data_IF_307897734043
#
_entry.id   IF_307897734043
#
_cell.length_a   1.000
_cell.length_b   1.000
_cell.length_c   1.000
_cell.angle_alpha   90.00
_cell.angle_beta   90.00
_cell.angle_gamma   90.00
#
_symmetry.space_group_name_H-M   'P 1'
#
loop_
_entity.id
_entity.type
_entity.pdbx_description
1 polymer ?
#
# COMPACT_ATOMS: atom_id res chain seq x y z
N UNK A 1 17.24 12.86 -26.28
CA UNK A 1 17.02 11.95 -24.73
C UNK A 1 18.26 11.14 -24.30
N UNK A 2 18.96 10.61 -25.60
CA UNK A 2 20.66 9.86 -25.11
C UNK A 2 21.71 10.84 -25.04
N UNK A 3 21.50 12.16 -25.15
CA UNK A 3 22.46 13.02 -25.02
C UNK A 3 22.20 13.21 -22.84
N UNK A 4 21.27 13.30 -22.79
CA UNK A 4 21.06 13.90 -21.49
C UNK A 4 21.07 12.63 -20.60
N UNK A 5 20.90 11.31 -21.10
CA UNK A 5 20.74 10.31 -20.13
C UNK A 5 22.53 9.85 -20.23
N UNK A 6 23.20 10.25 -21.28
CA UNK A 6 24.43 9.95 -20.98
C UNK A 6 25.19 10.88 -20.20
N UNK A 7 24.32 12.54 -20.28
CA UNK A 7 25.15 13.38 -19.21
C UNK A 7 24.62 13.03 -17.84
N UNK A 8 23.56 12.25 -17.48
CA UNK A 8 23.10 11.50 -16.31
C UNK A 8 24.08 10.54 -15.89
N UNK A 9 24.63 10.09 -16.77
CA UNK A 9 25.61 8.75 -16.58
C UNK A 9 24.88 7.51 -16.57
N UNK A 10 23.70 7.04 -17.01
CA UNK A 10 22.82 6.30 -17.26
C UNK A 10 22.93 5.89 -18.83
N UNK A 11 23.17 4.53 -19.09
CA UNK A 11 23.43 3.72 -19.79
C UNK A 11 22.22 3.02 -20.70
N UNK A 12 21.66 3.68 -21.81
CA UNK A 12 20.92 2.99 -22.64
C UNK A 12 21.51 1.55 -22.92
N UNK A 13 20.75 0.47 -22.25
CA UNK A 13 20.53 -1.05 -22.49
C UNK A 13 20.26 -1.68 -23.75
N UNK A 14 18.66 -1.24 -23.59
CA UNK A 14 18.22 -2.10 -25.10
C UNK A 14 16.81 -0.69 -25.08
N UNK A 15 16.30 -0.93 -26.25
CA UNK A 15 15.10 -0.38 -26.92
C UNK A 15 14.06 -1.35 -27.24
N UNK A 16 13.00 -1.96 -26.92
CA UNK A 16 11.91 -2.64 -26.98
C UNK A 16 10.67 -1.91 -27.65
N UNK A 17 10.32 -2.70 -28.52
CA UNK A 17 8.95 -2.02 -29.63
C UNK A 17 8.40 -3.19 -29.61
N UNK A 18 6.94 -2.78 -28.72
CA UNK A 18 6.10 -3.51 -29.01
C UNK A 18 5.16 -3.98 -30.34
N UNK A 19 5.11 -4.82 -31.01
CA UNK A 19 5.01 -4.70 -32.34
C UNK A 19 3.32 -5.01 -33.12
N UNK A 20 2.51 -5.00 -31.54
CA UNK A 20 1.27 -4.95 -32.07
C UNK A 20 0.60 -3.61 -31.35
N UNK A 21 0.86 -2.88 -30.77
CA UNK A 21 0.47 -1.17 -30.22
C UNK A 21 1.50 -0.71 -30.63
N UNK A 22 2.51 -0.81 -31.22
CA UNK A 22 3.47 0.18 -31.96
C UNK A 22 4.25 1.23 -30.83
N UNK A 23 3.94 0.28 -28.87
CA UNK A 23 4.71 1.09 -27.90
C UNK A 23 6.11 0.55 -28.04
N UNK A 24 7.04 2.01 -27.91
CA UNK A 24 8.40 1.55 -27.48
C UNK A 24 8.66 1.92 -26.14
N UNK A 25 9.17 1.26 -25.27
CA UNK A 25 9.94 1.16 -24.25
C UNK A 25 11.86 0.99 -24.19
N UNK A 26 12.40 2.02 -23.50
CA UNK A 26 14.08 2.51 -23.39
C UNK A 26 14.02 1.87 -21.84
N UNK A 27 14.89 1.27 -21.88
CA UNK A 27 15.80 0.55 -20.75
C UNK A 27 16.81 1.16 -20.46
N UNK A 28 16.99 2.11 -19.40
CA UNK A 28 18.06 3.01 -18.72
C UNK A 28 18.88 1.96 -17.52
N UNK A 29 20.08 2.20 -17.63
CA UNK A 29 21.00 1.57 -16.28
C UNK A 29 21.77 2.35 -15.71
N UNK A 30 21.03 3.18 -13.96
CA UNK A 30 21.74 3.99 -13.62
C UNK A 30 23.66 3.43 -13.45
N UNK A 31 24.78 3.97 -13.28
CA UNK A 31 26.02 4.26 -12.62
C UNK A 31 26.18 2.96 -11.52
N UNK A 32 26.78 1.94 -11.22
CA UNK A 32 27.27 0.96 -10.21
C UNK A 32 28.04 1.62 -8.74
N UNK A 33 28.80 3.07 -8.85
CA UNK A 33 29.41 3.66 -8.22
C UNK A 33 29.02 5.27 -8.52
N UNK A 34 29.54 5.87 -7.63
CA UNK A 34 29.38 7.06 -7.78
C UNK A 34 30.40 8.03 -8.23
N UNK A 35 31.59 6.97 -9.16
CA UNK A 35 32.46 7.60 -9.61
C UNK A 35 32.44 8.84 -11.07
N UNK A 36 31.44 8.55 -11.65
CA UNK A 36 30.59 8.69 -12.67
C UNK A 36 29.90 10.17 -12.19
N UNK A 37 29.44 10.25 -11.25
CA UNK A 37 28.62 11.33 -11.07
C UNK A 37 29.84 12.79 -10.74
N UNK A 38 30.39 12.02 -10.00
CA UNK A 38 31.19 12.94 -9.44
C UNK A 38 32.38 13.39 -10.85
N UNK A 39 32.92 12.70 -11.66
CA UNK A 39 33.60 13.02 -12.82
C UNK A 39 32.80 14.09 -14.01
N UNK A 40 31.48 14.58 -13.78
CA UNK A 40 30.42 15.15 -14.29
C UNK A 40 31.12 16.11 -14.63
N UNK A 41 31.59 16.64 -16.06
CA UNK A 41 31.85 17.88 -16.43
C UNK A 41 31.02 18.99 -16.02
N UNK A 42 29.69 18.55 -17.15
CA UNK A 42 28.42 19.57 -16.99
C UNK A 42 27.23 19.29 -16.09
N UNK A 43 27.13 19.55 -14.98
CA UNK A 43 26.41 19.28 -13.79
C UNK A 43 24.78 19.24 -13.85
N UNK A 44 24.20 18.95 -15.33
CA UNK A 44 23.03 19.44 -15.56
C UNK A 44 22.49 18.03 -16.09
N UNK A 45 21.54 17.52 -15.18
CA UNK A 45 20.65 17.89 -13.72
C UNK A 45 21.59 18.03 -12.88
N UNK A 46 21.95 18.53 -11.42
CA UNK A 46 22.70 18.75 -10.46
C UNK A 46 22.59 17.64 -9.41
N UNK A 47 23.52 17.24 -8.81
CA UNK A 47 22.96 16.35 -7.58
C UNK A 47 21.74 16.86 -6.86
N UNK A 48 21.18 16.22 -6.19
CA UNK A 48 20.10 16.80 -5.32
C UNK A 48 21.02 16.91 -3.91
N UNK A 49 20.39 17.67 -3.06
CA UNK A 49 21.15 18.14 -1.68
C UNK A 49 20.86 17.02 -0.60
N UNK A 50 22.08 16.45 0.15
CA UNK A 50 22.02 15.76 1.38
C UNK A 50 20.76 15.53 2.34
N UNK A 51 19.85 16.53 2.11
CA UNK A 51 18.91 16.69 3.01
C UNK A 51 17.88 16.30 2.39
N UNK A 52 17.36 15.89 0.92
CA UNK A 52 16.62 15.71 0.08
C UNK A 52 16.56 14.11 0.22
N UNK A 53 15.60 13.29 1.07
CA UNK A 53 15.25 12.21 1.04
C UNK A 53 14.74 11.51 -0.56
N UNK A 54 15.65 10.62 -0.97
CA UNK A 54 15.01 9.66 -2.23
C UNK A 54 14.72 8.91 -2.20
N UNK A 55 13.97 8.47 -0.79
CA UNK A 55 12.68 7.59 -0.54
C UNK A 55 11.56 8.39 -0.82
N UNK A 56 11.52 9.70 -0.27
CA UNK A 56 10.26 9.84 -0.42
C UNK A 56 9.59 10.79 -1.37
N UNK A 57 8.22 10.22 -1.90
CA UNK A 57 7.49 9.97 -2.91
C UNK A 57 6.04 10.42 -3.11
N UNK A 58 5.51 10.80 -1.95
CA UNK A 58 4.39 11.68 -2.03
C UNK A 58 4.06 13.12 -1.51
N UNK A 59 3.45 13.61 -1.91
CA UNK A 59 3.46 15.30 -1.65
C UNK A 59 4.18 16.01 -1.69
N UNK A 60 5.40 15.66 -2.52
CA UNK A 60 7.09 15.94 -2.38
C UNK A 60 7.36 16.64 -3.82
N UNK A 61 7.16 18.21 -3.56
CA UNK A 61 7.87 18.86 -4.98
C UNK A 61 9.11 17.67 -5.94
N UNK A 62 8.72 17.43 -6.78
CA UNK A 62 9.63 17.00 -7.95
C UNK A 62 11.05 18.12 -8.04
N UNK A 63 12.12 17.70 -7.21
CA UNK A 63 12.99 18.27 -7.81
C UNK A 63 13.96 18.21 -9.25
N UNK A 64 14.51 19.09 -9.69
CA UNK A 64 15.32 18.85 -11.07
C UNK A 64 16.97 18.34 -10.61
N UNK A 65 16.74 17.76 -10.01
CA UNK A 65 18.28 17.03 -9.66
C UNK A 65 18.53 15.33 -9.38
N UNK A 66 19.46 14.98 -9.18
CA UNK A 66 19.74 13.32 -8.79
C UNK A 66 20.14 12.98 -7.96
N UNK A 67 19.85 11.79 -6.99
CA UNK A 67 20.55 11.47 -6.06
C UNK A 67 21.96 10.49 -6.20
N UNK A 68 22.30 10.55 -5.63
CA UNK A 68 23.49 9.79 -5.25
C UNK A 68 22.98 8.37 -5.00
N UNK A 69 23.91 7.65 -5.63
CA UNK A 69 23.89 5.81 -5.06
C UNK A 69 24.44 5.68 -3.71
N UNK A 70 23.60 5.20 -3.18
CA UNK A 70 24.24 4.92 -1.83
C UNK A 70 25.16 3.90 -1.29
N UNK A 71 26.13 4.47 -0.17
CA UNK A 71 27.65 3.90 -0.46
C UNK A 71 27.77 3.44 1.05
N UNK A 72 26.54 3.63 2.37
CA UNK A 72 26.50 3.17 3.72
C UNK A 72 25.78 1.59 3.61
N UNK A 73 26.29 0.81 4.04
CA UNK A 73 25.58 -0.63 4.19
C UNK A 73 24.12 -0.21 4.50
N UNK A 74 24.05 0.32 5.74
CA UNK A 74 22.68 0.86 6.23
C UNK A 74 21.91 0.83 5.59
N UNK A 75 22.08 1.71 4.62
CA UNK A 75 21.62 2.72 3.61
C UNK A 75 20.57 1.57 2.34
N UNK A 76 19.03 1.71 2.21
CA UNK A 76 18.38 1.69 1.57
C UNK A 76 18.98 1.57 0.15
N UNK A 77 18.72 0.03 -0.16
CA UNK A 77 19.37 -0.03 -2.19
C UNK A 77 20.71 0.00 -1.96
N UNK A 78 21.79 0.02 -0.91
CA UNK A 78 23.09 -0.22 -0.47
C UNK A 78 23.31 -2.00 -0.76
N UNK A 79 22.56 -2.57 -0.27
CA UNK A 79 22.01 -4.12 -0.64
C UNK A 79 20.84 -4.74 -1.53
N UNK A 80 21.04 -6.05 -1.95
CA UNK A 80 19.54 -6.53 -2.46
C UNK A 80 18.59 -7.58 -1.41
N UNK A 81 17.35 -7.17 -1.66
CA UNK A 81 16.72 -7.67 -0.43
C UNK A 81 16.93 -9.12 -0.51
N UNK A 82 16.43 -9.92 0.39
CA UNK A 82 16.12 -11.27 0.48
C UNK A 82 15.62 -11.89 -0.92
N UNK A 83 15.82 -13.17 -1.13
CA UNK A 83 14.97 -13.85 -2.22
C UNK A 83 13.70 -14.15 -1.52
N UNK A 84 12.70 -14.00 -2.75
CA UNK A 84 11.32 -14.87 -2.50
C UNK A 84 11.71 -15.98 -2.02
N UNK A 85 10.41 -16.31 -1.60
CA UNK A 85 9.79 -15.67 -0.80
C UNK A 85 10.10 -15.32 0.90
N UNK A 86 11.53 -15.23 1.36
CA UNK A 86 11.64 -15.10 2.24
C UNK A 86 11.96 -13.47 3.07
N UNK A 87 11.90 -12.54 2.07
CA UNK A 87 11.91 -11.03 2.15
C UNK A 87 10.39 -10.92 2.81
N UNK A 88 9.27 -11.57 2.28
CA UNK A 88 8.05 -11.54 2.62
C UNK A 88 7.78 -11.39 3.77
N UNK A 89 8.90 -12.33 5.04
CA UNK A 89 8.57 -12.25 6.62
C UNK A 89 9.93 -11.49 7.25
N UNK A 90 11.10 -11.80 6.45
CA UNK A 90 12.18 -10.81 6.94
C UNK A 90 11.94 -9.33 6.64
N UNK A 91 12.27 -8.77 7.40
CA UNK A 91 12.50 -6.97 7.91
C UNK A 91 14.02 -7.10 7.15
N UNK A 92 13.56 -5.74 6.40
CA UNK A 92 15.01 -5.13 5.63
C UNK A 92 15.74 -4.75 6.50
N UNK A 93 16.75 -5.10 5.89
CA UNK A 93 18.28 -5.01 6.75
C UNK A 93 18.88 -2.99 7.17
N UNK A 94 17.89 -2.25 6.63
CA UNK A 94 18.15 -0.75 5.97
C UNK A 94 17.57 -0.21 7.43
N UNK A 95 16.66 -1.17 8.26
CA UNK A 95 15.35 -0.47 9.15
C UNK A 95 16.42 -0.69 10.37
N UNK A 96 16.64 0.73 10.94
CA UNK A 96 17.73 1.00 12.21
C UNK A 96 16.72 0.23 13.16
N UNK A 97 17.45 -0.38 14.27
CA UNK A 97 16.83 -0.60 15.31
C UNK A 97 16.45 0.81 16.28
N UNK A 98 17.27 1.64 15.96
CA UNK A 98 16.83 3.24 16.77
C UNK A 98 16.00 3.81 16.19
N UNK A 99 15.35 3.41 15.07
CA UNK A 99 13.71 3.97 15.11
C UNK A 99 12.84 3.26 15.54
N UNK A 100 11.68 3.80 15.98
CA UNK A 100 10.61 3.73 16.19
C UNK A 100 9.66 3.61 15.53
N UNK A 101 9.05 2.05 15.61
CA UNK A 101 8.12 2.12 14.63
C UNK A 101 7.07 2.55 15.10
N UNK A 102 5.37 2.05 14.31
CA UNK A 102 4.13 2.19 14.10
C UNK A 102 3.50 2.07 15.43
N UNK A 103 3.88 0.92 16.23
CA UNK A 103 3.75 0.58 17.27
C UNK A 103 4.21 1.00 18.56
N UNK A 104 5.28 1.96 18.21
CA UNK A 104 6.18 2.11 19.25
C UNK A 104 7.31 1.50 19.97
N UNK A 105 6.91 0.28 19.24
CA UNK A 105 8.61 -0.87 19.46
C UNK A 105 9.69 -0.43 18.28
N UNK A 106 10.86 -0.91 18.82
CA UNK A 106 12.08 -1.04 17.85
C UNK A 106 11.14 -1.35 16.34
N UNK A 107 11.75 -0.56 15.71
CA UNK A 107 10.76 -0.82 13.51
C UNK A 107 11.16 -2.27 12.97
N UNK A 108 11.96 -2.75 13.46
CA UNK A 108 12.47 -4.34 13.34
C UNK A 108 11.39 -4.99 14.13
N UNK A 109 11.98 -5.25 15.73
CA UNK A 109 10.86 -5.72 16.31
C UNK A 109 9.27 -5.36 15.89
N UNK A 110 8.63 -4.34 15.68
CA UNK A 110 7.74 -3.91 14.99
C UNK A 110 7.30 -4.59 13.09
N UNK A 111 7.72 -4.71 12.68
CA UNK A 111 7.17 -5.37 11.62
C UNK A 111 7.34 -6.54 11.92
N UNK A 112 8.04 -7.37 12.85
CA UNK A 112 7.81 -9.31 12.84
C UNK A 112 6.77 -9.48 14.17
N UNK A 113 6.46 -8.30 14.84
CA UNK A 113 5.31 -8.25 15.77
C UNK A 113 3.74 -8.45 14.48
N UNK A 114 3.86 -7.51 13.86
CA UNK A 114 3.01 -6.69 13.41
C UNK A 114 2.96 -7.91 11.82
N UNK A 115 3.62 -8.71 11.48
CA UNK A 115 3.79 -9.79 10.38
C UNK A 115 3.36 -11.30 11.11
N UNK A 116 3.69 -11.22 12.40
CA UNK A 116 3.38 -12.77 13.26
C UNK A 116 1.37 -12.68 13.61
N UNK A 117 1.42 -10.88 14.42
CA UNK A 117 -0.07 -10.17 14.51
C UNK A 117 -1.31 -11.20 13.29
N UNK A 118 -0.83 -10.10 11.81
CA UNK A 118 -1.84 -10.57 10.88
C UNK A 118 -1.58 -12.20 10.15
N UNK A 119 -0.03 -13.05 10.77
CA UNK A 119 -0.52 -14.19 10.07
C UNK A 119 -1.45 -15.17 11.39
N UNK A 120 -1.65 -14.67 12.04
CA UNK A 120 -2.38 -15.09 13.28
C UNK A 120 -3.90 -14.59 13.25
N UNK A 121 -4.78 -13.46 12.74
CA UNK A 121 -5.71 -12.57 13.15
C UNK A 121 -6.60 -13.60 11.04
N UNK A 122 -5.68 -13.57 9.95
CA UNK A 122 -6.05 -14.46 8.99
C UNK A 122 -6.34 -15.42 9.29
N UNK A 123 -5.30 -16.27 9.76
CA UNK A 123 -5.27 -18.03 9.62
C UNK A 123 -6.80 -18.30 10.42
N UNK A 124 -6.60 -17.71 11.66
CA UNK A 124 -7.60 -17.96 13.05
C UNK A 124 -8.58 -17.34 13.22
N UNK A 125 -8.79 -16.52 12.39
CA UNK A 125 -10.13 -15.86 12.26
C UNK A 125 -10.73 -15.61 10.88
N UNK A 126 -9.90 -15.26 10.15
CA UNK A 126 -10.50 -14.63 8.78
C UNK A 126 -11.14 -15.77 7.49
N UNK A 127 -10.03 -16.53 7.88
CA UNK A 127 -10.39 -17.67 6.51
C UNK A 127 -11.27 -18.26 6.83
N UNK A 128 -11.73 -18.46 8.33
CA UNK A 128 -13.31 -19.49 8.86
C UNK A 128 -14.26 -19.18 9.16
N UNK A 129 -14.09 -17.67 9.95
CA UNK A 129 -15.00 -17.52 10.78
C UNK A 129 -16.12 -16.31 10.15
N UNK A 130 -15.75 -15.63 9.22
CA UNK A 130 -16.71 -14.60 8.21
C UNK A 130 -17.32 -14.74 7.25
N UNK A 131 -17.90 -16.18 7.04
CA UNK A 131 -18.49 -16.47 5.71
C UNK A 131 -17.80 -15.79 4.49
N UNK A 132 -16.62 -15.70 4.71
CA UNK A 132 -15.95 -15.26 3.41
C UNK A 132 -15.55 -16.46 2.67
N UNK A 133 -16.58 -16.75 1.21
CA UNK A 133 -15.86 -17.71 0.16
C UNK A 133 -14.58 -16.98 -0.50
N UNK A 134 -13.52 -17.21 0.39
CA UNK A 134 -11.96 -17.53 -0.22
C UNK A 134 -11.75 -17.84 -1.49
N UNK A 135 -12.50 -18.38 -2.09
CA UNK A 135 -12.49 -19.27 -3.40
C UNK A 135 -12.78 -18.38 -4.66
N UNK A 136 -13.91 -17.33 -4.07
CA UNK A 136 -14.24 -16.53 -5.04
C UNK A 136 -13.72 -14.91 -4.92
N UNK A 137 -12.75 -14.65 -4.31
CA UNK A 137 -11.87 -13.49 -4.07
C UNK A 137 -10.77 -13.83 -4.44
N UNK A 138 -10.71 -12.67 -5.83
CA UNK A 138 -9.32 -12.46 -6.47
C UNK A 138 -8.84 -11.02 -6.47
N UNK A 139 -9.24 -10.00 -6.02
CA UNK A 139 -8.63 -8.68 -5.39
C UNK A 139 -8.98 -8.23 -4.31
N UNK A 140 -7.84 -8.10 -3.64
CA UNK A 140 -8.66 -7.16 -2.23
C UNK A 140 -7.53 -5.88 -1.98
N UNK A 141 -8.08 -5.08 -1.25
CA UNK A 141 -7.19 -3.78 -0.87
C UNK A 141 -7.00 -3.70 0.54
N UNK A 142 -6.01 -3.19 0.78
CA UNK A 142 -5.54 -3.18 2.62
C UNK A 142 -5.38 -2.01 2.52
N UNK A 143 -6.90 -1.16 3.10
CA UNK A 143 -6.78 0.41 2.96
C UNK A 143 -5.97 1.14 4.19
N UNK A 144 -5.30 0.26 5.04
CA UNK A 144 -4.61 0.96 5.76
C UNK A 144 -3.17 -0.14 6.03
N UNK A 145 -2.09 -0.27 5.05
CA UNK A 145 -1.67 -1.83 5.11
C UNK A 145 -0.61 -1.53 6.26
N UNK A 146 0.02 -0.41 6.78
CA UNK A 146 0.93 -0.52 7.75
C UNK A 146 2.47 -0.81 7.22
N UNK A 147 3.05 -2.29 7.37
CA UNK A 147 4.10 -2.76 7.24
C UNK A 147 3.95 -3.74 5.71
N UNK A 148 2.61 -3.76 5.44
CA UNK A 148 1.80 -5.14 4.72
C UNK A 148 1.81 -6.58 4.99
N UNK A 149 1.70 -6.48 6.76
CA UNK A 149 1.46 -7.80 7.51
C UNK A 149 0.57 -8.77 6.77
N UNK A 150 -1.03 -8.00 6.78
CA UNK A 150 -1.87 -8.40 6.04
C UNK A 150 -1.94 -9.14 4.66
N UNK A 151 -1.49 -8.57 3.74
CA UNK A 151 -1.06 -9.18 2.54
C UNK A 151 -0.32 -10.35 2.03
N UNK A 152 0.57 -9.88 3.24
CA UNK A 152 2.18 -11.28 3.66
C UNK A 152 1.29 -13.08 3.93
N UNK A 153 0.04 -12.25 5.05
CA UNK A 153 -0.71 -13.21 5.77
C UNK A 153 -1.69 -14.08 4.68
N UNK A 154 -1.91 -13.00 3.90
CA UNK A 154 -3.07 -13.64 2.54
C UNK A 154 -1.95 -14.66 1.59
N UNK A 155 -0.30 -14.52 1.38
CA UNK A 155 0.03 -15.20 0.40
C UNK A 155 0.00 -16.39 0.04
N UNK A 156 -1.06 -17.83 0.48
CA UNK A 156 -1.23 -18.61 0.75
C UNK A 156 -2.31 -18.79 -0.50
N UNK A 157 -3.12 -17.59 -0.35
CA UNK A 157 -4.64 -17.05 -1.29
C UNK A 157 -4.17 -17.15 -2.70
N UNK A 158 -4.55 -17.46 -3.47
CA UNK A 158 -4.66 -17.17 -4.80
C UNK A 158 -5.65 -15.48 -5.02
N UNK A 159 -4.64 -14.47 -4.30
CA UNK A 159 -5.36 -13.46 -4.06
C UNK A 159 -4.45 -11.88 -4.90
N UNK A 160 -4.58 -10.72 -5.34
CA UNK A 160 -4.02 -10.06 -5.22
C UNK A 160 -4.64 -8.98 -4.17
N UNK A 161 -3.76 -8.40 -3.48
CA UNK A 161 -3.66 -7.25 -2.38
C UNK A 161 -2.61 -6.19 -2.54
N UNK A 162 -3.57 -5.32 -3.11
CA UNK A 162 -3.72 -3.70 -3.12
C UNK A 162 -2.90 -3.21 -2.07
N UNK A 163 -2.24 -3.05 -1.47
CA UNK A 163 -1.49 -2.08 0.02
C UNK A 163 -1.59 -0.81 -0.22
N UNK A 164 -2.62 -0.02 0.82
CA UNK A 164 -3.03 1.42 0.48
C UNK A 164 -1.77 1.97 1.93
N UNK A 165 -0.61 2.55 1.90
CA UNK A 165 -0.05 3.86 3.13
C UNK A 165 -0.71 5.19 3.06
N UNK A 166 -1.29 5.08 4.15
CA UNK A 166 -2.35 6.62 4.05
C UNK A 166 -0.85 7.90 3.99
N UNK A 167 -1.43 8.93 3.66
CA UNK A 167 -0.51 10.01 3.72
C UNK A 167 -0.44 10.66 4.82
N UNK A 168 -1.64 10.53 5.82
CA UNK A 168 -1.46 10.89 7.24
C UNK A 168 -0.10 9.87 8.21
N UNK A 169 0.31 8.70 7.47
CA UNK A 169 1.05 7.70 8.31
C UNK A 169 2.32 8.20 7.99
N UNK A 170 3.31 7.03 8.74
CA UNK A 170 4.70 6.95 8.50
C UNK A 170 4.62 5.89 7.28
N UNK A 171 5.80 6.55 6.66
CA UNK A 171 6.36 6.30 5.14
C UNK A 171 6.62 4.79 5.21
N UNK A 172 6.06 3.93 4.92
CA UNK A 172 5.96 2.01 5.11
C UNK A 172 5.72 1.60 3.83
N UNK A 173 5.69 1.84 2.48
CA UNK A 173 5.37 1.82 0.91
C UNK A 173 7.19 1.23 0.33
N UNK A 174 7.88 1.81 1.13
CA UNK A 174 9.35 1.24 1.19
C UNK A 174 9.83 -0.36 1.34
N UNK A 175 8.85 -0.28 2.60
CA UNK A 175 9.11 -1.81 3.38
C UNK A 175 8.07 -2.58 2.46
N UNK A 176 7.05 -2.16 2.00
CA UNK A 176 6.15 -3.12 1.57
C UNK A 176 6.78 -3.46 -0.05
N UNK A 177 7.23 -2.61 -0.72
CA UNK A 177 8.09 -2.91 -1.94
C UNK A 177 9.37 -4.01 -2.21
N UNK A 178 10.00 -3.81 -0.57
CA UNK A 178 11.38 -4.24 -0.27
C UNK A 178 10.35 -6.07 0.10
N UNK A 179 9.16 -5.87 0.29
CA UNK A 179 8.87 -7.40 1.13
C UNK A 179 8.42 -8.23 -0.84
N UNK A 180 8.60 -7.48 -1.52
CA UNK A 180 7.88 -8.13 -2.85
C UNK A 180 6.57 -7.55 -3.16
N UNK A 181 5.95 -6.66 -2.11
CA UNK A 181 4.45 -6.56 -2.26
C UNK A 181 4.45 -5.21 -3.68
N UNK A 182 3.40 -5.04 -3.46
CA UNK A 182 2.47 -4.34 -4.66
C UNK A 182 1.80 -3.01 -3.38
N UNK A 183 1.49 -1.38 -3.56
CA UNK A 183 1.08 -1.32 -3.23
C UNK A 183 1.15 0.95 -3.75
N UNK A 184 0.01 1.58 -2.79
CA UNK A 184 0.34 3.05 -3.20
C UNK A 184 0.21 3.63 -2.34
N UNK A 185 0.46 5.36 -2.04
CA UNK A 185 -0.13 6.53 -1.34
C UNK A 185 -1.19 6.66 -1.48
N UNK A 186 -2.08 7.05 -0.61
CA UNK A 186 -3.54 7.63 -0.78
C UNK A 186 -3.64 8.33 0.45
N UNK A 187 -5.07 9.36 -0.06
CA UNK A 187 -5.36 10.21 0.87
C UNK A 187 -6.96 9.91 1.08
N UNK A 188 -7.31 8.90 1.95
CA UNK A 188 -8.84 8.83 1.82
C UNK A 188 -9.99 9.84 2.09
N UNK A 189 -9.66 11.15 2.31
CA UNK A 189 -9.97 12.59 2.53
C UNK A 189 -10.64 12.91 0.70
N UNK A 190 -10.16 11.75 -0.20
CA UNK A 190 -9.65 12.16 -1.38
C UNK A 190 -10.25 10.82 -2.21
N UNK A 191 -10.83 11.15 -3.63
CA UNK A 191 -11.59 9.75 -4.42
C UNK A 191 -10.17 8.79 -4.92
N UNK A 192 -10.32 7.28 -4.36
CA UNK A 192 -9.68 6.57 -4.85
C UNK A 192 -9.74 6.28 -6.42
N UNK A 193 -8.47 6.28 -7.33
CA UNK A 193 -8.02 6.42 -8.94
C UNK A 193 -8.18 4.84 -9.00
N UNK A 194 -9.45 4.14 -9.22
CA UNK A 194 -9.86 2.76 -9.96
C UNK A 194 -9.60 2.67 -11.04
N UNK A 195 -8.47 2.45 -11.61
CA UNK A 195 -7.97 2.31 -13.22
C UNK A 195 -7.50 0.47 -13.57
N UNK A 196 -8.75 -0.15 -14.33
CA UNK A 196 -10.07 -0.15 -14.58
C UNK A 196 -10.55 -1.38 -13.07
N UNK A 197 -10.17 -1.52 -12.32
CA UNK A 197 -10.66 -2.62 -11.21
C UNK A 197 -11.40 -2.41 -10.13
N UNK A 198 -12.25 -3.13 -9.83
CA UNK A 198 -12.87 -3.39 -8.70
C UNK A 198 -12.47 -4.00 -7.52
N UNK A 199 -12.82 -3.92 -6.13
CA UNK A 199 -12.57 -5.04 -5.61
C UNK A 199 -13.26 -6.09 -5.17
N UNK A 200 -13.26 -7.23 -4.48
CA UNK A 200 -14.03 -8.15 -3.90
C UNK A 200 -13.85 -8.04 -2.87
N UNK A 201 -13.10 -7.73 -1.96
CA UNK A 201 -12.72 -7.34 -0.22
C UNK A 201 -11.35 -6.48 -0.33
N UNK A 202 -12.21 -5.33 0.67
CA UNK A 202 -12.21 -4.18 1.07
C UNK A 202 -11.38 -4.55 2.96
N UNK A 203 -9.98 -4.26 3.23
CA UNK A 203 -10.02 -4.43 4.90
C UNK A 203 -9.60 -2.97 5.02
N UNK A 204 -9.94 -3.11 6.49
CA UNK A 204 -9.95 -1.96 7.25
C UNK A 204 -9.78 -1.92 8.47
N UNK A 205 -8.22 -1.63 8.94
CA UNK A 205 -7.59 -1.85 10.61
C UNK A 205 -7.42 -0.73 10.87
N UNK A 206 -7.94 0.24 12.01
CA UNK A 206 -7.74 1.49 12.26
C UNK A 206 -7.87 2.62 11.69
N UNK A 207 -8.46 2.79 10.76
CA UNK A 207 -9.00 3.61 9.63
C UNK A 207 -9.73 5.11 9.93
N UNK A 208 -10.86 3.73 10.00
CA UNK A 208 -12.06 5.20 9.89
C UNK A 208 -12.18 5.54 11.14
N UNK A 209 -11.50 5.10 12.83
CA UNK A 209 -11.11 6.43 13.28
C UNK A 209 -10.11 7.56 13.21
N UNK A 210 -8.90 7.04 12.95
CA UNK A 210 -8.25 8.11 12.30
C UNK A 210 -8.32 9.04 11.18
N UNK A 211 -8.81 8.47 10.11
CA UNK A 211 -9.58 9.58 9.33
C UNK A 211 -10.60 10.19 9.78
N UNK A 212 -10.93 10.48 10.52
CA UNK A 212 -12.57 11.24 11.24
C UNK A 212 -11.74 12.67 11.56
N UNK A 213 -10.80 12.63 12.20
CA UNK A 213 -9.90 13.76 12.52
C UNK A 213 -9.81 14.76 11.66
N UNK A 214 -9.82 14.30 9.94
CA UNK A 214 -9.48 14.97 8.90
C UNK A 214 -10.61 14.89 8.11
N UNK A 215 -11.92 14.16 7.80
CA UNK A 215 -12.52 13.96 6.98
C UNK A 215 -14.04 13.43 7.54
N UNK A 216 -15.20 13.75 7.33
CA UNK A 216 -16.06 12.70 7.73
C UNK A 216 -16.11 11.21 7.16
N UNK A 217 -16.56 10.47 7.65
CA UNK A 217 -16.14 9.16 7.79
C UNK A 217 -17.16 9.02 6.91
N UNK A 218 -18.33 9.40 6.38
CA UNK A 218 -19.32 9.10 5.68
C UNK A 218 -18.38 9.30 4.23
N UNK A 219 -17.53 10.22 3.83
CA UNK A 219 -17.00 10.29 2.53
C UNK A 219 -16.58 9.37 2.01
N UNK A 220 -15.38 8.52 2.86
CA UNK A 220 -14.85 7.54 3.06
C UNK A 220 -15.26 6.16 2.61
N UNK A 221 -16.88 6.17 3.75
CA UNK A 221 -18.05 5.19 3.75
C UNK A 221 -18.33 4.93 1.70
N UNK A 222 -18.94 6.31 1.07
CA UNK A 222 -18.86 6.14 -0.18
C UNK A 222 -18.29 5.95 -1.06
N UNK A 223 -16.75 6.28 -0.64
CA UNK A 223 -16.03 5.83 -1.70
C UNK A 223 -16.06 4.27 -1.31
N UNK A 224 -15.52 3.73 -0.71
CA UNK A 224 -16.07 2.29 -0.28
C UNK A 224 -16.94 1.79 -1.12
N UNK A 225 -18.26 1.89 -0.90
CA UNK A 225 -19.42 1.71 -1.95
C UNK A 225 -18.95 1.27 -3.78
N UNK A 226 -17.92 2.86 -3.69
CA UNK A 226 -17.84 3.25 -5.40
C UNK A 226 -17.44 2.32 -5.38
N UNK A 227 -15.79 1.67 -4.73
CA UNK A 227 -14.90 1.24 -4.74
C UNK A 227 -15.23 -0.34 -5.57
N UNK A 228 -16.22 -0.90 -4.71
CA UNK A 228 -16.25 -2.26 -4.00
C UNK A 228 -17.66 -2.71 -4.99
N UNK A 229 -17.11 -3.92 -6.17
CA UNK A 229 -18.20 -4.30 -6.59
C UNK A 229 -19.51 -5.46 -5.83
N UNK A 230 -20.19 -5.31 -6.67
CA UNK A 230 -21.68 -6.16 -6.13
C UNK A 230 -21.37 -7.39 -5.70
N UNK A 231 -21.67 -7.90 -4.08
CA UNK A 231 -21.30 -9.02 -3.55
C UNK A 231 -20.45 -8.91 -3.22
N UNK A 232 -19.24 -7.98 -3.33
CA UNK A 232 -18.11 -7.87 -2.61
C UNK A 232 -18.01 -7.61 -1.36
N UNK A 233 -17.26 -7.39 -0.23
CA UNK A 233 -17.02 -7.37 1.20
C UNK A 233 -16.06 -6.35 1.30
N UNK A 234 -16.31 -6.07 3.07
CA UNK A 234 -15.62 -5.30 3.55
C UNK A 234 -15.72 -5.67 4.98
N UNK A 235 -14.21 -5.73 5.63
CA UNK A 235 -14.01 -6.48 6.70
C UNK A 235 -13.45 -4.74 7.96
N UNK A 236 -14.22 -4.27 8.67
CA UNK A 236 -13.69 -3.28 9.51
C UNK A 236 -13.13 -3.68 11.06
N UNK A 237 -12.01 -3.07 11.69
CA UNK A 237 -11.42 -3.57 12.68
C UNK A 237 -11.38 -2.03 13.18
N UNK A 238 -12.04 -1.57 14.21
CA UNK A 238 -11.64 -0.31 14.70
C UNK A 238 -12.44 0.38 16.04
N UNK A 239 -12.43 1.00 17.14
CA UNK A 239 -12.84 1.18 18.24
C UNK A 239 -14.39 0.80 18.18
N UNK A 240 -15.35 0.66 18.95
CA UNK A 240 -16.78 0.33 19.02
C UNK A 240 -17.29 1.49 18.74
N UNK A 241 -17.39 2.51 18.60
CA UNK A 241 -18.20 3.66 18.88
C UNK A 241 -17.51 3.99 17.03
N UNK A 242 -16.63 3.80 16.58
CA UNK A 242 -16.21 3.55 14.87
C UNK A 242 -17.20 2.79 14.53
N UNK A 243 -16.76 1.48 14.75
CA UNK A 243 -17.73 0.53 13.99
C UNK A 243 -18.86 0.64 13.59
N UNK A 244 -19.91 1.25 15.30
CA UNK A 244 -21.23 1.11 15.25
C UNK A 244 -21.43 2.67 13.72
N UNK A 245 -20.65 3.53 13.82
CA UNK A 245 -21.41 4.21 12.75
C UNK A 245 -21.23 4.32 11.50
N UNK A 246 -19.73 2.80 11.64
CA UNK A 246 -19.69 2.48 9.96
C UNK A 246 -20.69 1.66 9.37
N UNK A 247 -21.16 0.84 10.76
CA UNK A 247 -22.06 -0.04 10.29
C UNK A 247 -23.35 0.32 9.77
N UNK A 248 -23.93 1.56 10.68
CA UNK A 248 -25.06 2.97 10.33
C UNK A 248 -25.18 2.85 9.07
N UNK A 249 -23.53 3.26 8.34
CA UNK A 249 -23.49 3.86 7.15
C UNK A 249 -23.96 3.22 6.58
N UNK A 250 -23.01 2.20 6.07
CA UNK A 250 -23.30 0.81 5.22
C UNK A 250 -24.64 0.36 5.08
N UNK A 251 -25.45 0.43 6.49
CA UNK A 251 -27.07 -0.21 5.84
C UNK A 251 -27.63 1.02 5.38
N UNK A 252 -27.73 1.88 5.23
CA UNK A 252 -28.33 3.49 4.77
C UNK A 252 -27.88 3.32 2.84
N UNK A 253 -26.29 2.58 3.33
CA UNK A 253 -26.14 2.36 1.58
C UNK A 253 -27.16 0.81 1.26
N UNK A 254 -27.49 -0.18 1.71
CA UNK A 254 -28.02 -1.05 1.84
C UNK A 254 -26.98 -2.36 1.52
N UNK A 255 -26.13 -2.35 2.21
CA UNK A 255 -25.01 -3.57 2.44
C UNK A 255 -25.75 -4.44 3.75
N UNK A 256 -25.47 -5.61 3.12
CA UNK A 256 -26.15 -6.68 4.30
C UNK A 256 -24.86 -6.40 5.30
N UNK A 257 -25.11 -6.58 7.21
CA UNK A 257 -23.94 -6.59 7.82
C UNK A 257 -23.95 -8.19 8.55
N UNK A 258 -23.24 -9.16 7.99
CA UNK A 258 -22.67 -10.31 8.10
C UNK A 258 -22.71 -10.46 9.52
N UNK A 259 -21.42 -9.74 10.27
CA UNK A 259 -20.96 -9.88 11.27
C UNK A 259 -20.58 -8.55 12.05
N UNK A 260 -21.21 -8.37 13.44
CA UNK A 260 -20.61 -7.38 14.55
C UNK A 260 -20.14 -7.61 15.56
N UNK A 261 -19.08 -7.33 16.31
CA UNK A 261 -18.54 -8.03 17.37
C UNK A 261 -17.62 -6.69 18.12
N UNK A 262 -18.05 -6.87 19.30
CA UNK A 262 -16.88 -6.04 20.04
C UNK A 262 -16.79 -6.31 21.50
N UNK A 263 -15.32 -6.30 21.81
CA UNK A 263 -14.69 -6.81 22.81
C UNK A 263 -14.02 -5.80 23.56
N UNK A 264 -13.96 -5.49 24.35
CA UNK A 264 -13.13 -4.20 25.13
C UNK A 264 -13.52 -3.20 24.39
N UNK A 265 -11.93 -2.68 23.89
CA UNK A 265 -11.68 -1.62 23.39
C UNK A 265 -11.70 -1.79 21.58
N UNK A 266 -12.07 -3.33 21.14
CA UNK A 266 -11.73 -3.51 19.82
C UNK A 266 -13.00 -3.86 19.08
N UNK A 267 -13.18 -3.38 18.20
CA UNK A 267 -15.30 -3.48 17.48
C UNK A 267 -14.34 -4.17 16.33
N UNK A 268 -15.39 -5.14 15.61
CA UNK A 268 -14.86 -5.80 14.49
C UNK A 268 -16.48 -6.01 13.51
N UNK A 269 -16.28 -5.62 12.15
CA UNK A 269 -17.34 -5.31 11.47
C UNK A 269 -17.59 -6.23 10.15
N UNK A 270 -18.10 -7.16 9.41
CA UNK A 270 -17.73 -8.04 8.01
C UNK A 270 -19.39 -7.41 7.34
N UNK A 271 -19.13 -6.62 6.41
CA UNK A 271 -20.38 -6.85 5.83
C UNK A 271 -20.52 -7.14 3.93
N UNK A 272 -21.81 -7.40 3.49
CA UNK A 272 -21.29 -7.58 1.95
C UNK A 272 -22.29 -6.17 1.17
N UNK A 273 -22.18 -5.96 0.24
CA UNK A 273 -22.98 -5.34 -0.66
C UNK A 273 -24.01 -5.73 -1.46
N UNK A 274 -25.23 -5.14 -1.11
CA UNK A 274 -25.92 -6.38 -1.75
C UNK A 274 -26.04 -5.84 -4.07
N UNK A 275 -26.69 -6.09 -4.30
CA UNK A 275 -26.92 -5.76 -5.54
C UNK A 275 -28.33 -4.56 -5.41
N UNK A 276 -28.54 -4.09 -4.47
CA UNK A 276 -29.12 -3.04 -4.69
C UNK A 276 -29.06 -2.37 -5.76
N UNK A 277 -30.00 -1.94 -6.66
CA UNK A 277 -30.33 -0.90 -7.10
C UNK A 277 -31.50 -0.21 -7.22
N UNK A 278 -31.91 1.03 -6.72
CA UNK A 278 -33.16 1.85 -7.04
C UNK A 278 -33.80 1.55 -8.10
N UNK A 279 -34.82 1.16 -8.14
CA UNK A 279 -36.18 0.81 -8.55
C UNK A 279 -36.29 2.23 -9.27
N UNK A 280 -36.01 2.26 -11.09
CA UNK A 280 -36.01 3.62 -11.52
C UNK A 280 -36.96 4.81 -11.42
N UNK A 281 -36.76 5.69 -10.93
CA UNK A 281 -37.60 6.88 -10.83
C UNK A 281 -38.60 6.86 -11.84
N UNK A 282 -40.07 6.85 -11.35
CA UNK A 282 -41.18 6.96 -12.17
C UNK A 282 -41.09 8.62 -12.19
N UNK A 283 -41.07 8.66 -13.64
CA UNK A 283 -41.26 10.14 -13.93
C UNK A 283 -42.63 10.82 -14.08
#
# INVERSE_FOLDING_TARGET
MKSLTRSMCWDLVTIKKDKINGIGAAFFRKPLSNDCYNERRHRSPPMCEENDDPNAAWYIPLKTCMHKIPTNESDRGSNWPQDWPRRLQDPPDWLSNSQAGIYGKPVKEDFLTDTEHWKNVVTKSYLSGFGINWALVRNVMDMQAVYGGFAAALRDQKVWVMNVVNTDAPDTLPIIYERGLFGMYHDWCESFSTYPRTYDLLHADRLFSRVRDRCPILTVVVEVDRIVRPGGKIIVRDDPSTVSEVETLLKSLHWEVQLTFSKGQEGMLSAEKSDWRPETFVY
#
